data_IF_110149761567
#
_entry.id   IF_110149761567
#
_cell.length_a   1.000
_cell.length_b   1.000
_cell.length_c   1.000
_cell.angle_alpha   90.00
_cell.angle_beta   90.00
_cell.angle_gamma   90.00
#
_symmetry.space_group_name_H-M   'P 1'
#
loop_
_entity.id
_entity.type
_entity.pdbx_description
1 polymer ?
#
# COMPACT_ATOMS: atom_id res chain seq x y z
N UNK A 1 -53.70 -34.30 -53.56
CA UNK A 1 -53.55 -34.37 -51.84
C UNK A 1 -52.46 -33.54 -51.67
N UNK A 2 -52.39 -32.14 -51.97
CA UNK A 2 -50.84 -31.10 -51.54
C UNK A 2 -51.07 -30.82 -50.11
N UNK A 3 -49.84 -31.86 -49.41
CA UNK A 3 -49.33 -30.92 -48.44
C UNK A 3 -48.32 -29.99 -48.49
N UNK A 4 -48.99 -28.81 -47.81
CA UNK A 4 -48.17 -27.30 -48.05
C UNK A 4 -47.57 -27.29 -46.64
N UNK A 5 -46.18 -27.58 -46.33
CA UNK A 5 -45.40 -27.44 -45.19
C UNK A 5 -44.84 -25.66 -45.07
N UNK A 6 -45.78 -25.44 -44.39
CA UNK A 6 -45.51 -23.76 -43.39
C UNK A 6 -43.67 -23.66 -42.55
N UNK A 7 -42.87 -23.49 -43.64
CA UNK A 7 -41.66 -23.26 -42.52
C UNK A 7 -41.67 -21.71 -42.10
N UNK A 8 -42.23 -21.57 -40.62
CA UNK A 8 -42.17 -20.58 -39.44
C UNK A 8 -40.75 -20.47 -39.28
N UNK A 9 -40.18 -18.86 -39.76
CA UNK A 9 -38.94 -18.98 -39.21
C UNK A 9 -38.82 -17.84 -38.32
N UNK A 10 -38.33 -18.93 -37.14
CA UNK A 10 -37.90 -18.27 -35.80
C UNK A 10 -36.51 -16.86 -36.10
N UNK A 11 -36.92 -15.84 -36.14
CA UNK A 11 -35.85 -14.88 -35.94
C UNK A 11 -35.30 -14.53 -34.66
N UNK A 12 -34.01 -15.19 -34.32
CA UNK A 12 -33.34 -15.35 -32.75
C UNK A 12 -32.48 -14.31 -33.18
N UNK A 13 -33.38 -12.62 -32.38
CA UNK A 13 -32.59 -11.49 -32.06
C UNK A 13 -31.29 -11.92 -31.30
N UNK A 14 -30.39 -11.42 -31.37
CA UNK A 14 -29.12 -11.93 -30.57
C UNK A 14 -29.10 -10.16 -29.96
N UNK A 15 -29.65 -10.18 -29.04
CA UNK A 15 -29.43 -8.84 -28.22
C UNK A 15 -28.11 -8.82 -27.74
N UNK A 16 -26.53 -8.95 -28.50
CA UNK A 16 -25.10 -8.18 -27.82
C UNK A 16 -25.15 -7.01 -27.23
N UNK A 17 -25.86 -6.91 -25.68
CA UNK A 17 -25.15 -5.76 -25.28
C UNK A 17 -23.73 -5.62 -24.88
N UNK A 18 -22.94 -4.81 -25.67
CA UNK A 18 -21.89 -4.62 -25.21
C UNK A 18 -22.16 -4.18 -23.89
N UNK A 19 -21.23 -4.88 -23.08
CA UNK A 19 -20.08 -3.75 -21.77
C UNK A 19 -19.30 -3.40 -22.28
N UNK A 20 -19.45 -1.92 -22.69
CA UNK A 20 -17.83 -1.54 -22.95
C UNK A 20 -18.31 -0.87 -21.11
N UNK A 21 -16.45 -1.87 -20.89
CA UNK A 21 -15.53 -1.98 -19.91
C UNK A 21 -14.70 -0.58 -20.45
N UNK A 22 -15.30 0.55 -20.06
CA UNK A 22 -14.70 1.73 -19.83
C UNK A 22 -13.32 1.81 -18.87
N UNK A 23 -12.49 1.07 -19.29
CA UNK A 23 -11.39 1.15 -18.87
C UNK A 23 -10.90 2.31 -19.08
N UNK A 24 -11.05 3.84 -18.42
CA UNK A 24 -10.47 4.62 -18.76
C UNK A 24 -9.28 4.69 -17.92
N UNK A 25 -8.32 4.24 -19.22
CA UNK A 25 -6.91 4.39 -19.15
C UNK A 25 -6.24 5.95 -18.62
N UNK A 26 -6.46 6.06 -17.65
CA UNK A 26 -5.59 7.42 -17.47
C UNK A 26 -4.41 8.04 -17.93
N UNK A 27 -4.16 8.12 -19.37
CA UNK A 27 -3.67 8.84 -20.06
C UNK A 27 -2.60 9.97 -18.64
N UNK A 28 -1.94 9.45 -18.12
CA UNK A 28 -1.00 9.76 -17.35
C UNK A 28 0.32 11.20 -17.78
N UNK A 29 -0.24 11.51 -18.88
CA UNK A 29 0.62 12.75 -19.32
C UNK A 29 0.80 14.36 -18.72
N UNK A 30 -0.14 14.05 -17.77
CA UNK A 30 -0.16 15.73 -16.77
C UNK A 30 0.49 14.72 -15.06
N UNK A 31 1.06 13.97 -15.21
CA UNK A 31 1.90 13.35 -14.14
C UNK A 31 2.64 14.46 -13.72
N UNK A 32 3.27 14.65 -12.23
CA UNK A 32 3.90 15.70 -11.84
C UNK A 32 5.79 15.64 -12.33
N UNK A 33 6.71 16.28 -12.89
CA UNK A 33 8.15 15.07 -12.82
C UNK A 33 8.98 14.39 -12.38
N UNK A 34 8.56 15.01 -10.94
CA UNK A 34 9.10 14.15 -9.64
C UNK A 34 8.45 12.80 -9.90
N UNK A 35 6.71 12.65 -9.96
CA UNK A 35 6.59 11.36 -10.11
C UNK A 35 7.14 10.36 -11.09
N UNK A 36 6.91 10.74 -12.92
CA UNK A 36 7.42 10.41 -13.64
C UNK A 36 9.09 9.91 -13.53
N UNK A 37 9.69 10.75 -13.03
CA UNK A 37 11.73 10.61 -12.42
C UNK A 37 11.74 10.04 -11.61
N UNK A 38 11.20 10.01 -10.45
CA UNK A 38 11.50 9.39 -9.26
C UNK A 38 10.93 8.53 -8.52
N UNK A 39 9.25 8.81 -8.81
CA UNK A 39 8.21 8.33 -7.72
C UNK A 39 7.63 6.43 -8.21
N UNK A 40 7.78 6.99 -9.73
CA UNK A 40 6.60 5.66 -10.37
C UNK A 40 7.71 4.72 -10.92
N UNK A 41 9.13 4.73 -10.21
CA UNK A 41 9.74 3.47 -10.82
C UNK A 41 9.28 2.44 -9.63
N UNK A 42 8.99 2.40 -8.35
CA UNK A 42 8.75 2.11 -7.19
C UNK A 42 7.00 1.76 -6.56
N UNK A 43 6.67 3.02 -6.69
CA UNK A 43 4.96 3.22 -6.48
C UNK A 43 4.12 3.13 -7.48
N UNK A 44 4.47 3.37 -8.96
CA UNK A 44 3.82 2.74 -9.83
C UNK A 44 2.97 4.60 -10.46
N UNK A 45 2.74 4.78 -11.92
CA UNK A 45 2.91 6.03 -11.99
C UNK A 45 1.17 7.07 -11.49
N UNK A 46 0.21 6.01 -10.74
CA UNK A 46 -1.16 5.92 -10.82
C UNK A 46 -0.74 5.57 -8.85
N UNK A 47 0.19 5.33 -8.26
CA UNK A 47 0.64 4.96 -7.06
C UNK A 47 -0.05 3.95 -6.38
N UNK A 48 -0.45 2.53 -7.24
CA UNK A 48 -1.07 1.54 -7.57
C UNK A 48 0.28 0.27 -7.50
N UNK A 49 1.06 0.56 -6.67
CA UNK A 49 2.47 -0.39 -6.69
C UNK A 49 2.28 -2.03 -6.89
N UNK A 50 2.73 -2.18 -8.08
CA UNK A 50 2.63 -3.86 -8.07
C UNK A 50 4.09 -4.61 -7.59
N UNK A 51 5.51 -3.81 -7.07
CA UNK A 51 6.39 -4.79 -6.02
C UNK A 51 5.38 -4.98 -4.97
N UNK A 52 5.98 -6.11 -4.03
CA UNK A 52 4.82 -6.28 -2.89
C UNK A 52 5.36 -5.81 -1.74
N UNK A 53 6.36 -5.61 -1.70
CA UNK A 53 7.19 -4.46 -0.44
C UNK A 53 7.03 -3.16 -0.47
N UNK A 54 6.19 -2.40 -1.67
CA UNK A 54 6.52 -0.94 -2.10
C UNK A 54 5.13 -0.99 -1.29
N UNK A 55 5.00 0.60 -1.16
CA UNK A 55 3.36 0.87 -0.54
C UNK A 55 3.02 1.16 -1.48
N UNK A 56 1.43 1.07 -1.35
CA UNK A 56 0.64 2.30 -2.74
C UNK A 56 0.35 3.26 -1.85
N UNK A 57 0.54 4.18 -2.74
CA UNK A 57 0.12 5.87 -2.56
C UNK A 57 -1.30 5.93 -3.32
N UNK A 58 -1.71 5.21 -3.90
CA UNK A 58 -2.82 6.06 -4.39
C UNK A 58 -4.17 6.07 -3.36
N UNK A 59 -4.74 7.10 -3.49
CA UNK A 59 -5.33 8.27 -2.25
C UNK A 59 -5.10 7.70 -0.79
N UNK A 60 -3.19 8.48 -0.93
CA UNK A 60 -2.78 8.52 0.47
C UNK A 60 -3.51 9.97 1.16
N UNK A 61 -3.24 9.64 2.52
CA UNK A 61 -3.81 10.47 3.40
C UNK A 61 -3.06 12.01 3.41
N UNK A 62 -3.06 12.86 2.97
CA UNK A 62 -1.80 13.93 3.20
C UNK A 62 -1.40 14.26 4.49
N UNK A 63 -2.25 14.65 5.42
CA UNK A 63 -1.72 14.51 7.06
C UNK A 63 -0.59 13.00 7.28
N UNK A 64 -1.08 12.13 7.04
CA UNK A 64 -0.03 10.90 6.98
C UNK A 64 1.26 11.35 6.54
N UNK A 65 1.05 11.75 4.80
CA UNK A 65 1.87 11.95 3.73
C UNK A 65 3.04 12.72 4.39
N UNK A 66 2.71 13.86 4.79
CA UNK A 66 3.38 15.49 5.35
C UNK A 66 4.21 14.56 6.71
N UNK A 67 3.43 14.21 7.68
CA UNK A 67 4.05 13.41 8.87
C UNK A 67 5.28 12.30 8.25
N UNK A 68 4.95 11.35 7.60
CA UNK A 68 6.00 10.49 7.18
C UNK A 68 7.48 10.82 6.40
N UNK A 69 6.63 12.32 5.23
CA UNK A 69 8.08 12.81 4.51
C UNK A 69 8.67 13.30 5.51
N UNK A 70 8.67 13.92 6.36
CA UNK A 70 9.24 14.88 7.71
C UNK A 70 10.20 13.66 8.33
N UNK A 71 9.55 12.70 8.35
CA UNK A 71 10.32 11.87 9.07
C UNK A 71 11.40 10.96 8.71
N UNK A 72 11.13 11.36 6.96
CA UNK A 72 12.47 10.42 6.48
C UNK A 72 13.78 11.78 6.43
N UNK A 73 12.79 13.20 6.00
CA UNK A 73 13.92 14.17 6.84
C UNK A 73 14.93 14.42 7.63
N UNK A 74 14.24 14.04 9.01
CA UNK A 74 14.91 14.13 10.34
C UNK A 74 15.88 12.54 10.20
N UNK A 75 15.78 11.62 9.99
CA UNK A 75 16.57 10.59 9.87
C UNK A 75 17.53 10.35 9.08
N UNK A 76 17.80 11.60 8.14
CA UNK A 76 18.84 11.02 7.56
C UNK A 76 20.35 10.57 8.27
N UNK A 77 21.39 10.02 8.08
CA UNK A 77 22.08 9.54 7.87
C UNK A 77 23.30 10.15 7.24
N UNK A 78 24.35 10.77 7.37
CA UNK A 78 25.57 11.55 6.64
C UNK A 78 25.96 10.40 5.17
N UNK A 79 26.02 11.45 4.39
CA UNK A 79 26.15 10.94 2.69
C UNK A 79 27.25 9.33 2.85
N UNK A 80 27.88 9.68 3.41
CA UNK A 80 29.32 9.07 3.80
C UNK A 80 28.63 7.70 4.76
N UNK A 81 28.27 7.69 5.71
CA UNK A 81 27.05 6.50 6.10
C UNK A 81 26.25 5.89 5.34
N UNK A 82 25.52 6.61 4.39
CA UNK A 82 24.51 5.97 3.45
C UNK A 82 25.34 5.25 2.49
N UNK A 83 26.44 5.59 2.11
CA UNK A 83 27.48 5.07 0.83
C UNK A 83 28.03 3.62 1.71
N UNK A 84 28.09 3.90 2.78
CA UNK A 84 29.01 2.08 3.21
C UNK A 84 28.14 1.59 3.39
N UNK A 85 26.74 1.97 3.60
CA UNK A 85 25.58 1.28 4.04
C UNK A 85 24.98 0.36 2.45
N UNK A 86 24.85 0.89 1.66
CA UNK A 86 25.18 0.73 -0.01
C UNK A 86 25.72 -0.32 -0.22
N UNK A 87 26.91 -0.41 0.00
CA UNK A 87 28.07 -1.14 -0.47
C UNK A 87 28.02 -2.26 0.69
N UNK A 88 27.44 -2.70 1.78
CA UNK A 88 27.59 -3.33 2.76
C UNK A 88 25.98 -4.20 2.29
N UNK A 89 25.04 -3.46 1.78
CA UNK A 89 23.61 -4.15 1.28
C UNK A 89 24.51 -4.89 -0.01
N UNK A 90 25.16 -4.45 -0.91
CA UNK A 90 25.75 -5.18 -2.31
C UNK A 90 26.55 -6.43 -1.87
N UNK A 91 26.76 -6.74 -0.92
CA UNK A 91 28.13 -7.79 -0.16
C UNK A 91 26.81 -9.07 0.74
N UNK A 92 25.65 -8.24 1.21
CA UNK A 92 25.13 -9.10 1.93
C UNK A 92 24.07 -10.13 0.95
N UNK A 93 23.95 -11.37 1.20
CA UNK A 93 23.25 -12.62 0.96
C UNK A 93 21.54 -12.78 1.50
N UNK A 94 21.13 -11.74 2.83
CA UNK A 94 20.39 -11.79 3.06
C UNK A 94 18.91 -10.70 2.28
N UNK A 95 18.19 -11.78 1.67
CA UNK A 95 17.47 -10.87 0.77
C UNK A 95 16.25 -9.99 1.28
N UNK A 96 15.54 -10.35 2.40
CA UNK A 96 14.78 -9.83 3.10
C UNK A 96 14.95 -8.47 3.67
N UNK A 97 15.99 -8.60 4.54
CA UNK A 97 16.15 -7.40 5.71
C UNK A 97 17.23 -6.42 4.35
N UNK A 98 17.46 -6.45 3.76
CA UNK A 98 17.93 -5.86 2.53
C UNK A 98 17.10 -5.03 1.92
N UNK A 99 16.29 -5.70 1.48
CA UNK A 99 14.81 -5.30 0.73
C UNK A 99 14.47 -3.58 1.88
N UNK A 100 13.66 -4.45 2.69
CA UNK A 100 13.25 -2.98 3.56
C UNK A 100 14.27 -2.16 4.43
N UNK A 101 15.80 -2.20 3.77
CA UNK A 101 16.83 -1.61 4.43
C UNK A 101 16.88 -0.31 3.35
N UNK A 102 17.52 -0.81 1.92
CA UNK A 102 17.21 -0.27 0.56
C UNK A 102 16.05 -0.04 0.59
N UNK A 103 14.22 0.35 1.04
CA UNK A 103 13.63 1.33 0.62
C UNK A 103 13.71 2.48 1.54
N UNK A 104 13.83 2.02 2.70
CA UNK A 104 14.42 3.37 2.95
C UNK A 104 15.45 3.98 3.24
N UNK A 105 16.35 3.47 2.46
CA UNK A 105 17.30 4.76 2.32
C UNK A 105 17.09 5.12 0.85
N UNK A 106 16.64 4.53 -0.06
CA UNK A 106 15.97 5.27 -1.33
C UNK A 106 15.00 6.41 -0.65
N UNK A 107 13.77 6.13 -0.29
CA UNK A 107 13.07 7.52 0.15
C UNK A 107 13.86 8.52 0.70
N UNK A 108 14.67 8.45 2.08
CA UNK A 108 15.35 8.66 2.24
C UNK A 108 15.94 9.63 1.74
N UNK A 109 16.64 9.24 1.07
CA UNK A 109 17.41 9.94 -0.59
C UNK A 109 16.82 10.70 -1.26
N UNK A 110 15.27 10.32 -1.46
CA UNK A 110 14.09 11.04 -2.48
C UNK A 110 14.22 12.23 -1.59
N UNK A 111 13.84 12.36 -0.22
CA UNK A 111 13.34 13.23 0.36
C UNK A 111 14.32 13.94 0.72
N UNK A 112 15.59 14.11 0.34
CA UNK A 112 16.54 15.05 0.67
C UNK A 112 17.24 15.79 -0.77
N UNK A 113 17.08 14.43 -2.17
CA UNK A 113 17.55 15.49 -3.18
C UNK A 113 16.17 16.11 -3.89
N UNK A 114 14.98 15.87 -3.50
CA UNK A 114 13.51 16.83 -3.98
C UNK A 114 13.11 17.62 -3.55
N UNK A 115 12.96 18.38 -4.45
CA UNK A 115 12.38 20.14 -3.10
C UNK A 115 11.15 19.86 -2.52
N UNK A 116 10.88 20.62 -1.90
CA UNK A 116 9.73 20.50 -0.75
C UNK A 116 8.46 20.96 -1.53
N UNK A 117 8.35 21.93 -2.88
CA UNK A 117 7.53 21.95 -3.35
C UNK A 117 7.14 20.72 -4.46
N UNK A 118 8.14 20.25 -5.40
CA UNK A 118 7.73 19.31 -5.96
C UNK A 118 7.54 17.53 -4.90
N UNK A 119 7.51 17.31 -3.67
CA UNK A 119 7.24 16.58 -2.86
C UNK A 119 5.87 16.69 -2.70
N UNK A 120 5.56 17.93 -2.38
CA UNK A 120 4.00 18.20 -2.49
C UNK A 120 3.26 18.23 -3.14
N UNK A 121 3.59 18.17 -4.78
CA UNK A 121 3.05 18.37 -6.22
C UNK A 121 3.08 16.35 -5.98
N UNK A 122 3.33 15.68 -5.86
CA UNK A 122 3.77 14.06 -5.56
C UNK A 122 2.94 13.79 -5.29
N UNK A 123 2.47 14.20 -3.62
CA UNK A 123 1.53 13.87 -2.53
C UNK A 123 0.45 14.05 -3.32
N UNK A 124 0.11 15.27 -3.73
CA UNK A 124 -1.43 15.60 -4.50
C UNK A 124 -1.39 15.06 -4.99
N UNK A 125 -0.82 14.89 -6.57
CA UNK A 125 -0.71 13.66 -7.60
C UNK A 125 -1.22 12.28 -6.85
N UNK A 126 -0.25 11.52 -5.94
CA UNK A 126 -1.17 10.26 -5.32
C UNK A 126 -2.27 10.46 -4.47
N UNK A 127 -2.59 11.45 -3.73
CA UNK A 127 -3.75 11.71 -2.86
C UNK A 127 -5.05 11.78 -3.92
N UNK A 128 -4.99 11.87 -4.81
CA UNK A 128 -6.26 12.05 -5.96
C UNK A 128 -6.25 10.89 -6.86
N UNK A 129 -5.25 9.95 -7.00
CA UNK A 129 -5.52 8.73 -7.63
C UNK A 129 -6.55 7.38 -7.61
N UNK A 130 -6.76 6.99 -7.96
CA UNK A 130 -7.82 5.50 -7.89
C UNK A 130 -7.13 4.59 -7.38
N UNK A 131 -7.38 4.11 -6.35
CA UNK A 131 -7.17 2.86 -5.85
C UNK A 131 -7.64 1.71 -6.65
N UNK A 132 -6.51 0.71 -6.84
CA UNK A 132 -6.80 -0.73 -7.42
C UNK A 132 -7.48 -1.49 -6.22
N UNK A 133 -8.65 -2.45 -6.57
CA UNK A 133 -9.46 -3.13 -5.70
C UNK A 133 -8.30 -4.10 -4.90
N UNK A 134 -8.59 -4.63 -3.40
CA UNK A 134 -8.16 -4.97 -2.99
C UNK A 134 -7.83 -6.51 -3.26
N UNK A 135 -6.68 -7.55 -3.28
CA UNK A 135 -6.16 -8.77 -3.51
C UNK A 135 -6.97 -10.36 -2.49
N UNK A 136 -7.28 -11.09 -3.00
CA UNK A 136 -8.19 -12.01 -2.99
C UNK A 136 -6.64 -12.76 -1.98
N UNK A 137 -6.85 -13.34 -0.93
CA UNK A 137 -5.79 -14.36 0.01
C UNK A 137 -6.50 -15.64 0.53
N UNK A 138 -5.35 -16.08 1.79
CA UNK A 138 -6.27 -17.53 2.33
C UNK A 138 -7.48 -16.68 3.63
N UNK A 139 -8.72 -17.52 2.66
CA UNK A 139 -9.89 -17.27 3.98
C UNK A 139 -9.88 -17.00 5.45
N UNK A 140 -9.18 -18.10 5.46
CA UNK A 140 -8.75 -18.20 7.41
C UNK A 140 -7.90 -17.15 7.60
N UNK A 141 -6.57 -16.75 7.36
CA UNK A 141 -6.23 -15.58 7.37
C UNK A 141 -6.67 -14.24 7.01
N UNK A 142 -7.39 -14.24 6.76
CA UNK A 142 -8.24 -13.21 6.48
C UNK A 142 -9.48 -13.12 7.11
N UNK A 143 -10.28 -14.28 7.39
CA UNK A 143 -11.07 -14.14 8.82
C UNK A 143 -10.52 -13.60 9.99
N UNK A 144 -9.18 -14.32 10.11
CA UNK A 144 -8.92 -14.44 11.74
C UNK A 144 -7.68 -12.87 11.45
N UNK A 145 -7.41 -12.41 10.66
CA UNK A 145 -7.08 -10.89 10.57
C UNK A 145 -8.11 -9.98 10.28
N UNK A 146 -9.29 -10.00 10.34
CA UNK A 146 -10.68 -9.02 10.82
C UNK A 146 -10.58 -9.26 11.68
N UNK A 147 -10.68 -10.26 12.70
CA UNK A 147 -11.18 -10.65 14.02
C UNK A 147 -9.90 -9.35 14.82
N UNK A 148 -8.78 -9.84 14.53
CA UNK A 148 -7.75 -9.09 15.15
C UNK A 148 -7.56 -7.17 15.00
N UNK A 149 -8.14 -7.22 13.66
CA UNK A 149 -8.27 -5.83 13.52
C UNK A 149 -9.49 -4.69 14.09
N UNK A 150 -10.20 -5.83 14.36
CA UNK A 150 -11.75 -4.99 14.97
C UNK A 150 -11.37 -4.97 16.44
N UNK A 151 -10.89 -5.80 17.25
CA UNK A 151 -11.16 -6.66 18.48
C UNK A 151 -9.98 -6.12 18.95
N UNK A 152 -8.65 -6.41 18.19
CA UNK A 152 -7.31 -6.53 18.66
C UNK A 152 -7.00 -7.59 19.70
N UNK A 153 -6.23 -7.71 20.86
CA UNK A 153 -6.04 -9.28 21.49
C UNK A 153 -5.62 -9.15 23.04
N UNK A 154 -6.73 -8.50 23.64
CA UNK A 154 -6.89 -8.16 24.78
C UNK A 154 -6.04 -8.44 25.97
N UNK A 155 -5.79 -10.14 25.89
CA UNK A 155 -4.51 -10.85 26.87
C UNK A 155 -2.65 -10.44 26.49
N UNK A 156 -2.60 -9.95 25.25
CA UNK A 156 -1.65 -9.13 25.12
C UNK A 156 -1.85 -7.61 24.81
N UNK A 157 -2.45 -6.74 25.91
CA UNK A 157 -2.69 -5.79 25.17
C UNK A 157 -3.14 -4.84 23.80
N UNK A 158 -2.94 -6.16 22.79
CA UNK A 158 -3.23 -5.10 21.98
C UNK A 158 -4.41 -4.38 21.65
N UNK A 159 -4.67 -3.35 21.16
CA UNK A 159 -5.62 -2.69 21.13
C UNK A 159 -6.28 -2.92 19.95
N UNK A 160 -7.61 -2.72 19.19
CA UNK A 160 -8.24 -3.19 18.09
C UNK A 160 -7.39 -1.50 17.38
N UNK A 161 -7.11 -2.42 16.12
CA UNK A 161 -6.39 -1.61 15.19
C UNK A 161 -7.75 -0.50 14.32
N UNK A 162 -8.80 -0.74 14.36
CA UNK A 162 -10.13 0.04 13.88
C UNK A 162 -10.14 1.02 14.54
N UNK A 163 -9.74 1.38 15.88
CA UNK A 163 -9.91 2.76 16.95
C UNK A 163 -9.25 3.69 16.17
N UNK A 164 -7.93 3.55 15.38
CA UNK A 164 -7.64 5.11 15.18
C UNK A 164 -7.44 4.54 13.17
N UNK A 165 -7.42 3.21 12.51
CA UNK A 165 -7.38 3.56 11.46
C UNK A 165 -8.78 3.51 10.86
N UNK A 166 -9.92 3.65 11.64
CA UNK A 166 -11.25 3.52 11.03
C UNK A 166 -11.63 1.45 11.14
N UNK A 167 -13.37 1.54 10.43
CA UNK A 167 -13.71 0.48 10.78
C UNK A 167 -13.22 -0.55 9.24
N UNK A 168 -13.12 0.47 8.31
CA UNK A 168 -13.28 -0.24 6.84
C UNK A 168 -11.54 0.28 6.78
N UNK A 169 -10.67 0.25 7.44
CA UNK A 169 -9.19 0.78 7.34
C UNK A 169 -8.66 1.96 6.54
N UNK A 170 -9.87 3.08 6.15
CA UNK A 170 -9.97 3.67 5.88
C UNK A 170 -8.87 4.87 6.09
N UNK A 171 -8.18 5.10 7.02
CA UNK A 171 -7.78 5.79 8.00
C UNK A 171 -8.61 7.18 8.43
N UNK A 172 -7.65 7.67 9.11
CA UNK A 172 -8.22 9.03 10.00
C UNK A 172 -6.88 10.22 10.34
N UNK A 173 -7.29 11.43 10.28
CA UNK A 173 -6.35 12.68 10.46
C UNK A 173 -4.71 11.62 9.95
N UNK A 174 -4.00 11.29 11.18
CA UNK A 174 -2.23 10.96 10.81
C UNK A 174 -2.54 9.06 10.92
N UNK A 175 -3.31 8.92 10.84
CA UNK A 175 -3.76 7.27 11.05
C UNK A 175 -3.36 7.05 9.55
N UNK A 176 -3.10 6.52 8.61
CA UNK A 176 -3.15 5.86 7.64
C UNK A 176 -4.23 4.89 7.08
N UNK A 177 -4.73 5.56 5.96
CA UNK A 177 -5.16 3.98 5.19
C UNK A 177 -4.65 2.89 4.73
N UNK A 178 -5.10 1.86 5.17
CA UNK A 178 -4.46 0.15 5.32
C UNK A 178 -5.45 -0.16 4.10
N UNK A 179 -6.11 -0.16 3.56
CA UNK A 179 -7.56 -0.87 2.94
C UNK A 179 -6.48 -1.12 1.80
N UNK A 180 -6.37 -2.45 1.04
CA UNK A 180 -6.25 -2.44 -0.04
C UNK A 180 -4.24 -1.87 -0.04
N UNK A 181 -3.91 -2.30 1.18
CA UNK A 181 -2.36 -1.85 0.82
C UNK A 181 -1.56 -3.18 0.56
N UNK A 182 -0.24 -3.55 0.00
CA UNK A 182 0.27 -5.10 -0.13
C UNK A 182 0.90 -5.69 1.61
N UNK A 183 0.23 -6.72 1.69
CA UNK A 183 0.19 -7.16 2.50
C UNK A 183 1.98 -7.40 3.19
N UNK A 184 2.85 -7.87 2.45
CA UNK A 184 4.13 -7.67 2.59
C UNK A 184 4.63 -6.40 3.23
N UNK A 185 4.66 -5.55 2.64
CA UNK A 185 4.58 -4.03 3.39
C UNK A 185 3.93 -3.87 4.55
N UNK A 186 2.39 -4.13 4.76
CA UNK A 186 1.88 -4.14 6.27
C UNK A 186 3.02 -4.97 7.07
N UNK A 187 3.29 -6.13 6.77
CA UNK A 187 3.81 -7.28 7.74
C UNK A 187 5.45 -6.28 8.16
N UNK A 188 6.44 -5.74 7.16
CA UNK A 188 7.42 -5.62 6.98
C UNK A 188 7.29 -4.35 8.19
N UNK A 189 6.38 -2.95 7.92
CA UNK A 189 6.40 -2.33 8.63
C UNK A 189 5.79 -2.32 10.16
N UNK A 190 4.89 -3.47 9.95
CA UNK A 190 4.57 -4.22 12.11
C UNK A 190 5.78 -4.48 12.48
N UNK A 191 6.43 -5.45 11.92
CA UNK A 191 7.56 -5.60 12.12
C UNK A 191 8.87 -4.64 12.45
N UNK A 192 8.81 -2.81 12.01
CA UNK A 192 9.57 -2.13 12.45
C UNK A 192 9.51 -1.56 13.33
N UNK A 193 7.72 -1.13 13.69
CA UNK A 193 7.13 -0.86 14.55
C UNK A 193 7.66 -1.54 16.30
N UNK A 194 7.60 -2.82 15.91
CA UNK A 194 7.66 -4.13 16.89
C UNK A 194 9.21 -3.95 17.05
N UNK A 195 10.07 -3.19 16.74
CA UNK A 195 11.67 -3.45 16.81
C UNK A 195 11.75 -2.25 17.05
N UNK A 196 10.86 -0.91 17.36
CA UNK A 196 11.23 0.48 17.64
C UNK A 196 12.45 0.64 16.23
N UNK A 197 12.42 0.60 15.03
CA UNK A 197 12.80 1.23 13.65
C UNK A 197 11.91 2.41 13.67
N UNK A 198 10.87 2.19 13.99
CA UNK A 198 10.13 3.35 13.27
C UNK A 198 9.46 4.39 14.36
N UNK A 199 10.86 5.31 15.33
CA UNK A 199 10.74 6.27 16.18
C UNK A 199 9.62 7.76 16.08
N UNK A 200 8.86 7.99 14.97
CA UNK A 200 8.19 9.34 14.75
C UNK A 200 6.75 8.28 14.72
N UNK A 201 6.35 7.37 15.02
CA UNK A 201 4.75 6.71 15.22
C UNK A 201 5.14 6.11 16.70
N UNK A 202 5.56 6.72 17.69
CA UNK A 202 5.83 5.77 19.40
C UNK A 202 4.21 5.06 19.36
N UNK A 203 3.07 5.53 19.61
CA UNK A 203 1.77 4.78 19.20
C UNK A 203 1.95 3.63 18.80
N UNK A 204 2.15 3.49 17.98
CA UNK A 204 2.08 2.16 16.59
C UNK A 204 3.58 1.34 17.27
N UNK A 205 4.22 2.13 18.03
CA UNK A 205 5.35 1.14 18.66
C UNK A 205 4.67 0.49 19.74
N UNK A 206 3.81 0.91 20.69
CA UNK A 206 3.16 0.61 21.80
C UNK A 206 2.36 -0.51 21.59
N UNK A 207 1.58 -0.09 20.73
CA UNK A 207 0.25 -1.28 20.19
C UNK A 207 0.61 -2.33 19.50
N UNK A 208 1.64 -2.30 18.57
CA UNK A 208 2.17 -3.40 18.38
C UNK A 208 3.35 -4.54 18.65
N UNK A 209 3.97 -3.83 19.98
CA UNK A 209 5.21 -4.21 20.82
C UNK A 209 4.72 -6.12 21.07
N UNK A 210 3.60 -6.07 21.50
CA UNK A 210 2.99 -7.97 22.04
C UNK A 210 2.15 -8.29 21.04
N UNK A 211 2.17 -7.94 19.63
CA UNK A 211 1.54 -8.23 18.43
C UNK A 211 2.64 -9.46 17.96
N UNK A 212 2.02 -10.91 16.91
CA UNK A 212 3.10 -11.77 17.37
C UNK A 212 3.35 -11.41 15.64
N UNK A 213 4.07 -12.80 15.17
CA UNK A 213 4.45 -12.47 13.70
C UNK A 213 3.18 -13.43 12.90
N UNK A 214 2.54 -14.37 13.71
CA UNK A 214 1.22 -14.54 12.47
C UNK A 214 0.50 -13.84 12.87
N UNK A 215 -0.13 -13.10 14.02
CA UNK A 215 -1.32 -12.41 14.14
C UNK A 215 -0.69 -11.23 12.92
N UNK A 216 0.01 -10.59 12.79
CA UNK A 216 0.92 -9.68 12.07
C UNK A 216 0.64 -10.06 10.74
N UNK A 217 1.35 -11.33 10.41
CA UNK A 217 0.50 -11.48 9.04
C UNK A 217 -0.35 -11.85 8.33
N UNK A 218 -1.68 -12.47 9.76
CA UNK A 218 -3.03 -12.78 9.42
C UNK A 218 -3.67 -11.12 9.24
N UNK A 219 -3.27 -9.73 9.91
CA UNK A 219 -3.80 -8.35 9.68
C UNK A 219 -3.21 -7.92 8.80
N UNK A 220 -2.69 -8.15 8.04
CA UNK A 220 -1.79 -7.74 6.81
C UNK A 220 -2.60 -8.45 5.69
N UNK A 221 -2.94 -9.45 5.44
CA UNK A 221 -3.40 -10.48 4.52
C UNK A 221 -5.05 -9.70 4.35
N UNK A 222 -5.48 -9.71 5.83
CA UNK A 222 -7.07 -8.87 5.82
C UNK A 222 -6.95 -7.61 5.13
N UNK A 223 -5.95 -6.78 5.51
CA UNK A 223 -5.92 -5.35 5.07
C UNK A 223 -5.75 -5.59 3.50
N UNK A 224 -5.33 -6.02 2.84
CA UNK A 224 -4.99 -6.49 1.22
C UNK A 224 -5.86 -6.36 0.75
N UNK A 225 -7.07 -7.45 1.47
CA UNK A 225 -8.16 -7.97 0.58
C UNK A 225 -8.98 -6.65 0.97
N UNK A 226 -9.21 -5.29 1.07
CA UNK A 226 -10.39 -5.15 1.40
C UNK A 226 -10.23 -3.77 -0.16
#
# INVERSE_FOLDING_TARGET
>A
MRIDRLFTKAAISAAFVGMIWNVSAQTNWNAPHIVTTYCSGCHGIDGNAQLPYMPKLAGINLAYADRKLKAFEEISPPVDEMLSTIVDLAKSKNTAANVTRQERINMEGVAHAAKPDEIKEAVLWYSKQARTPGRSGNQKLIAHGKELFMNGVPAQKVLPCQTCHGPNAQGKGFAPRLSGQNAEYIEGQLAKFRQGDRRHAPEMTMVTRDLDPDQACAVAVYLQSQ
#
